data_IF_682420440724
#
_entry.id   IF_682420440724
#
_cell.length_a   1.000
_cell.length_b   1.000
_cell.length_c   1.000
_cell.angle_alpha   90.00
_cell.angle_beta   90.00
_cell.angle_gamma   90.00
#
_symmetry.space_group_name_H-M   'P 1'
#
loop_
_entity.id
_entity.type
_entity.pdbx_description
1 polymer ?
#
# COMPACT_ATOMS: atom_id res chain seq x y z
N UNK A 1 23.73 -7.11 14.70
CA UNK A 1 24.58 -6.32 14.53
C UNK A 1 26.05 -6.11 15.42
N UNK A 2 27.07 -5.29 15.18
CA UNK A 2 27.97 -5.51 16.36
C UNK A 2 27.43 -4.59 17.85
N UNK A 3 26.71 -4.17 17.81
CA UNK A 3 25.86 -3.45 18.92
C UNK A 3 26.83 -2.04 19.20
N UNK A 4 27.70 -1.59 17.91
CA UNK A 4 28.81 -0.46 18.00
C UNK A 4 28.65 0.22 17.11
N UNK A 5 28.66 1.50 17.15
CA UNK A 5 29.41 1.89 15.69
C UNK A 5 30.89 3.40 16.07
N UNK A 6 31.46 3.42 15.22
CA UNK A 6 32.85 4.51 15.60
C UNK A 6 32.26 5.51 14.36
N UNK A 7 31.94 6.63 15.52
CA UNK A 7 31.55 8.12 15.14
C UNK A 7 33.39 8.79 14.40
N UNK A 8 33.55 8.84 13.40
CA UNK A 8 34.70 9.28 13.00
C UNK A 8 34.59 10.90 12.82
N UNK A 9 33.57 11.54 12.33
CA UNK A 9 33.11 12.65 12.44
C UNK A 9 33.12 13.37 13.67
N UNK A 10 33.40 12.40 14.96
CA UNK A 10 33.23 12.56 16.32
C UNK A 10 34.48 12.34 17.10
N UNK A 11 35.86 12.63 16.23
CA UNK A 11 36.97 12.18 17.58
C UNK A 11 36.95 10.74 17.27
N UNK A 12 36.84 10.04 16.34
CA UNK A 12 36.29 8.67 16.55
C UNK A 12 36.00 7.92 17.65
N UNK A 13 35.05 8.33 18.47
CA UNK A 13 34.29 7.76 19.33
C UNK A 13 33.18 6.92 18.91
N UNK A 14 33.84 5.78 19.94
CA UNK A 14 32.36 4.20 19.66
C UNK A 14 31.72 4.49 20.63
N UNK A 15 30.38 4.45 19.61
CA UNK A 15 28.97 4.93 20.52
C UNK A 15 28.84 2.89 20.64
N UNK A 16 28.28 2.68 21.74
CA UNK A 16 27.69 1.14 22.03
C UNK A 16 26.10 1.98 21.99
N UNK A 17 25.56 0.41 21.31
CA UNK A 17 24.02 0.53 21.71
C UNK A 17 23.74 -0.11 22.98
N UNK A 18 22.63 1.25 23.77
CA UNK A 18 22.37 0.44 25.14
C UNK A 18 21.16 -0.68 25.19
N UNK A 19 21.00 -1.48 25.63
CA UNK A 19 20.15 -2.45 26.30
C UNK A 19 18.79 -2.02 25.95
N UNK A 20 17.78 -2.64 24.97
CA UNK A 20 16.73 -2.08 24.39
C UNK A 20 16.44 -1.68 23.16
N UNK A 21 17.80 -1.10 22.71
CA UNK A 21 17.99 -0.33 21.27
C UNK A 21 17.40 -1.34 20.30
N UNK A 22 17.03 -0.87 19.31
CA UNK A 22 16.11 -1.97 18.03
C UNK A 22 16.56 -0.61 16.59
N UNK A 23 16.41 -1.27 15.77
CA UNK A 23 16.28 -0.20 14.49
C UNK A 23 15.56 -1.42 13.64
N UNK A 24 14.42 -0.41 13.35
CA UNK A 24 13.11 -1.03 12.35
C UNK A 24 12.54 -0.50 11.07
N UNK A 25 12.79 -0.92 10.32
CA UNK A 25 12.52 -0.66 8.72
C UNK A 25 11.67 -1.46 8.19
N UNK A 26 11.12 -0.24 7.54
CA UNK A 26 9.89 -0.38 6.35
C UNK A 26 10.31 -0.22 4.93
N UNK A 27 9.52 -0.89 3.76
CA UNK A 27 9.86 -0.64 2.28
C UNK A 27 8.94 -1.13 1.87
N UNK A 28 8.74 -0.99 0.49
CA UNK A 28 7.72 -1.11 -0.19
C UNK A 28 8.43 -2.03 -1.51
N UNK A 29 8.60 -3.05 -1.90
CA UNK A 29 9.06 -3.72 -2.86
C UNK A 29 8.17 -3.24 -4.26
N UNK A 30 9.09 -2.86 -5.30
CA UNK A 30 8.69 -2.46 -6.81
C UNK A 30 8.43 -0.61 -6.56
N UNK A 31 8.39 -0.48 -5.58
CA UNK A 31 8.31 1.54 -5.31
C UNK A 31 9.49 2.02 -5.60
N UNK A 32 9.61 2.85 -6.60
CA UNK A 32 10.72 3.69 -6.70
C UNK A 32 11.04 4.66 -5.84
N UNK A 33 12.63 4.60 -5.45
CA UNK A 33 12.80 6.17 -4.40
C UNK A 33 12.62 5.65 -2.76
N UNK A 34 11.98 4.01 -2.99
CA UNK A 34 12.26 3.63 -1.40
C UNK A 34 12.49 2.09 -1.07
N UNK A 35 13.63 2.04 -2.16
CA UNK A 35 14.33 0.58 -1.88
C UNK A 35 15.16 0.37 -0.90
N UNK A 36 15.57 -1.10 -0.56
CA UNK A 36 15.98 -1.31 0.66
C UNK A 36 17.01 -2.25 -0.20
N UNK A 37 18.12 -1.56 -0.17
CA UNK A 37 19.36 -2.54 -1.28
C UNK A 37 18.98 -4.05 -0.49
N UNK A 38 19.70 -5.55 -1.66
CA UNK A 38 19.65 -6.68 -0.97
C UNK A 38 21.20 -6.64 0.43
N UNK A 39 22.14 -5.72 0.34
CA UNK A 39 23.18 -5.42 0.77
C UNK A 39 22.51 -5.13 2.43
N UNK A 40 21.59 -3.75 2.41
CA UNK A 40 21.04 -3.41 3.33
C UNK A 40 20.16 -4.23 4.32
N UNK A 41 18.86 -5.16 3.41
CA UNK A 41 18.13 -5.69 4.10
C UNK A 41 18.81 -7.09 4.17
N UNK A 42 20.28 -7.76 4.08
CA UNK A 42 20.71 -8.84 4.98
C UNK A 42 21.22 -8.34 6.09
N UNK A 43 21.23 -7.07 6.57
CA UNK A 43 21.21 -6.83 8.06
C UNK A 43 20.28 -6.57 8.45
N UNK A 44 19.01 -7.05 8.01
CA UNK A 44 18.29 -6.90 9.56
C UNK A 44 17.44 -8.94 9.23
N UNK A 45 17.89 -9.43 11.01
CA UNK A 45 17.87 -10.55 11.36
C UNK A 45 15.95 -11.44 11.44
N UNK A 46 15.12 -10.33 11.16
CA UNK A 46 13.60 -10.52 11.42
C UNK A 46 13.54 -9.35 10.16
N UNK A 47 12.21 -10.32 9.15
CA UNK A 47 11.96 -10.01 7.60
C UNK A 47 10.60 -10.03 7.90
N UNK A 48 9.56 -9.48 8.00
CA UNK A 48 8.32 -9.69 7.52
C UNK A 48 7.12 -8.67 6.51
N UNK A 49 7.02 -9.55 5.89
CA UNK A 49 6.03 -9.20 4.92
C UNK A 49 5.17 -9.27 5.35
N UNK A 50 4.63 -7.62 5.18
CA UNK A 50 3.13 -7.31 5.73
C UNK A 50 2.41 -7.40 4.02
N UNK A 51 1.22 -7.82 4.27
CA UNK A 51 0.32 -8.03 3.06
C UNK A 51 -0.79 -7.31 3.74
N UNK A 52 -1.97 -6.74 2.52
CA UNK A 52 -3.38 -6.90 3.11
C UNK A 52 -4.33 -7.52 3.58
N UNK A 53 -4.26 -7.29 5.08
CA UNK A 53 -5.29 -8.14 6.10
C UNK A 53 -6.65 -7.57 5.48
N UNK A 54 -7.53 -8.41 5.18
CA UNK A 54 -8.78 -8.61 4.88
C UNK A 54 -9.80 -9.24 5.70
N UNK A 55 -9.33 -10.24 7.06
CA UNK A 55 -10.16 -9.97 8.08
C UNK A 55 -10.06 -8.81 8.81
N UNK A 56 -9.37 -8.54 9.01
CA UNK A 56 -9.69 -6.91 9.69
C UNK A 56 -9.86 -5.83 9.15
N UNK A 57 -9.82 -5.68 8.12
CA UNK A 57 -10.57 -4.97 6.57
C UNK A 57 -12.62 -4.92 7.03
N UNK A 58 -12.79 -6.66 7.17
CA UNK A 58 -13.85 -6.87 7.12
C UNK A 58 -14.64 -6.65 8.30
N UNK A 59 -14.02 -7.17 9.72
CA UNK A 59 -14.06 -6.81 11.33
C UNK A 59 -14.43 -4.93 11.36
N UNK A 60 -13.51 -3.87 10.82
CA UNK A 60 -14.00 -2.75 10.61
C UNK A 60 -14.73 -1.86 9.34
N UNK A 61 -15.95 -3.19 8.94
CA UNK A 61 -17.10 -2.64 8.40
C UNK A 61 -16.86 -2.60 7.04
N UNK A 62 -15.50 -2.53 6.25
CA UNK A 62 -15.89 -2.33 4.89
C UNK A 62 -16.19 -3.21 4.19
N UNK A 63 -17.41 -2.33 3.00
CA UNK A 63 -18.00 -3.29 2.03
C UNK A 63 -16.69 -4.47 1.39
N UNK A 64 -17.65 -5.83 1.78
CA UNK A 64 -17.52 -7.12 1.49
C UNK A 64 -17.13 -7.13 -0.15
N UNK A 65 -17.69 -6.20 -0.98
CA UNK A 65 -17.34 -5.93 -2.60
C UNK A 65 -16.10 -5.22 -2.51
N UNK A 66 -15.71 -4.24 -1.96
CA UNK A 66 -14.33 -3.84 -2.29
C UNK A 66 -13.49 -4.24 -1.57
N UNK A 67 -13.28 -5.33 -0.31
CA UNK A 67 -12.51 -6.21 -0.19
C UNK A 67 -12.43 -7.83 -1.37
N UNK A 68 -13.77 -7.55 -2.11
CA UNK A 68 -13.59 -9.13 -2.92
C UNK A 68 -12.80 -7.91 -4.41
N UNK A 69 -13.14 -6.76 -4.91
CA UNK A 69 -12.05 -6.40 -5.61
C UNK A 69 -10.78 -6.19 -5.24
N UNK A 70 -10.47 -5.89 -4.57
CA UNK A 70 -9.11 -5.58 -3.55
C UNK A 70 -8.29 -6.64 -3.96
N UNK A 71 -9.02 -8.18 -3.26
CA UNK A 71 -8.67 -9.80 -3.65
C UNK A 71 -7.91 -9.92 -5.09
N UNK A 72 -9.17 -9.89 -5.53
CA UNK A 72 -9.20 -9.99 -7.24
C UNK A 72 -7.64 -9.12 -7.99
N UNK A 73 -7.84 -7.77 -7.35
CA UNK A 73 -6.69 -7.23 -7.75
C UNK A 73 -4.98 -7.68 -7.35
N UNK A 74 -5.34 -8.15 -6.32
CA UNK A 74 -4.15 -8.55 -5.55
C UNK A 74 -3.23 -9.75 -5.80
N UNK A 75 -4.57 -10.65 -6.78
CA UNK A 75 -4.33 -12.08 -7.13
C UNK A 75 -3.82 -11.54 -8.91
N UNK A 76 -4.50 -10.74 -9.28
CA UNK A 76 -3.79 -10.02 -11.04
C UNK A 76 -2.22 -9.50 -10.60
N UNK A 77 -2.09 -8.49 -9.63
CA UNK A 77 -0.58 -7.84 -9.59
C UNK A 77 0.35 -9.46 -9.22
N UNK A 78 -0.20 -10.00 -8.21
CA UNK A 78 0.72 -11.65 -8.12
C UNK A 78 0.74 -12.31 -9.58
N UNK A 79 -0.08 -12.13 -10.17
CA UNK A 79 0.35 -12.83 -11.83
C UNK A 79 1.19 -11.82 -12.72
N UNK A 80 1.49 -10.44 -12.27
CA UNK A 80 2.11 -10.07 -13.14
C UNK A 80 1.17 -9.17 -14.07
N UNK A 81 0.07 -9.23 -14.30
CA UNK A 81 -1.04 -8.13 -14.96
C UNK A 81 -1.13 -6.91 -14.49
N UNK A 82 -0.65 -6.39 -13.60
CA UNK A 82 -0.79 -4.80 -12.31
C UNK A 82 0.31 -4.63 -12.06
N UNK A 83 1.01 -3.72 -11.72
CA UNK A 83 2.03 -2.93 -10.86
C UNK A 83 1.12 -2.50 -9.59
N UNK A 84 0.07 -2.28 -9.40
CA UNK A 84 0.07 -2.17 -7.86
C UNK A 84 -1.98 -3.11 -7.42
N UNK A 85 -2.13 -2.65 -6.28
CA UNK A 85 -3.14 -3.10 -5.79
C UNK A 85 -3.92 -2.23 -4.50
N UNK A 86 -4.76 -2.22 -4.28
CA UNK A 86 -5.44 -1.62 -3.27
C UNK A 86 -4.78 -2.27 -1.78
N UNK A 87 -4.41 -2.07 -0.93
CA UNK A 87 -3.83 -1.50 0.15
C UNK A 87 -5.10 -1.92 1.51
N UNK A 88 -5.20 -2.04 2.74
CA UNK A 88 -5.82 -1.77 4.10
C UNK A 88 -5.68 -0.28 4.17
N UNK A 89 -5.22 0.35 3.51
CA UNK A 89 -5.06 1.99 3.81
C UNK A 89 -6.17 2.52 2.78
N UNK A 90 -6.15 2.56 1.71
CA UNK A 90 -6.82 2.57 0.67
C UNK A 90 -8.48 1.58 0.76
N UNK A 91 -8.28 0.51 1.69
CA UNK A 91 -9.62 0.30 1.93
C UNK A 91 -10.32 1.14 2.74
N UNK A 92 -9.41 1.66 4.16
CA UNK A 92 -10.08 2.32 5.15
C UNK A 92 -10.61 4.03 4.50
N UNK A 93 -9.85 4.34 3.13
CA UNK A 93 -10.07 5.49 2.72
C UNK A 93 -11.04 5.25 1.88
N UNK A 94 -11.25 3.85 1.30
CA UNK A 94 -12.69 3.76 0.50
C UNK A 94 -13.93 4.12 1.17
N UNK A 95 -13.61 3.22 2.71
CA UNK A 95 -14.76 3.37 3.49
C UNK A 95 -15.18 4.40 4.08
N UNK A 96 -14.42 5.14 4.45
CA UNK A 96 -14.54 6.80 4.74
C UNK A 96 -15.27 7.78 3.65
N UNK A 97 -14.80 7.78 2.51
CA UNK A 97 -15.44 7.95 1.29
C UNK A 97 -16.60 8.14 1.40
N UNK A 98 -16.88 6.73 1.17
CA UNK A 98 -18.25 6.02 1.01
C UNK A 98 -19.52 7.07 1.92
N UNK A 99 -18.43 6.92 2.99
CA UNK A 99 -19.42 7.69 4.27
C UNK A 99 -19.93 9.10 4.24
N UNK A 100 -18.62 9.76 3.32
CA UNK A 100 -18.54 11.28 3.32
C UNK A 100 -19.49 11.73 1.96
N UNK A 101 -19.02 10.88 0.88
CA UNK A 101 -19.16 11.75 -0.56
C UNK A 101 -20.24 10.47 -1.44
N UNK A 102 -20.74 9.14 -0.50
CA UNK A 102 -21.42 8.08 -1.16
C UNK A 102 -20.45 7.09 -2.37
N UNK A 103 -21.06 6.39 -2.84
CA UNK A 103 -20.54 4.79 -3.03
C UNK A 103 -19.76 5.47 -4.28
N UNK A 104 -20.41 6.02 -4.91
CA UNK A 104 -20.22 6.45 -6.56
C UNK A 104 -18.77 7.66 -6.12
N UNK A 105 -18.19 8.53 -5.84
CA UNK A 105 -16.95 8.89 -5.53
C UNK A 105 -16.48 7.75 -4.73
N UNK A 106 -16.57 7.52 -4.14
CA UNK A 106 -15.75 6.11 -3.41
C UNK A 106 -15.03 5.23 -4.56
N UNK A 107 -15.78 4.73 -5.37
CA UNK A 107 -15.52 3.80 -6.24
C UNK A 107 -14.89 4.56 -7.29
N UNK A 108 -15.08 5.75 -7.73
CA UNK A 108 -14.32 6.84 -8.67
C UNK A 108 -12.80 7.25 -8.26
N UNK A 109 -12.81 7.54 -6.53
CA UNK A 109 -11.72 8.03 -6.35
C UNK A 109 -10.63 6.46 -6.03
N UNK A 110 -11.04 5.12 -5.56
CA UNK A 110 -10.39 4.52 -5.28
C UNK A 110 -9.91 3.87 -7.07
N UNK A 111 -10.17 4.17 -8.11
CA UNK A 111 -10.23 3.85 -9.27
C UNK A 111 -8.68 4.86 -9.67
N UNK A 112 -9.10 5.97 -9.50
CA UNK A 112 -7.87 7.28 -9.80
C UNK A 112 -6.61 7.19 -8.88
N UNK A 113 -6.58 6.64 -7.28
CA UNK A 113 -5.52 6.41 -6.73
C UNK A 113 -4.41 5.24 -7.64
N UNK A 114 -5.42 4.43 -8.32
CA UNK A 114 -4.50 3.32 -8.95
C UNK A 114 -3.43 4.48 -9.94
N UNK A 115 -2.23 3.89 -9.98
CA UNK A 115 -1.29 4.30 -11.18
C UNK A 115 -1.70 4.30 -12.14
N UNK A 116 -1.61 5.34 -13.81
CA UNK A 116 -1.84 5.37 -14.54
C UNK A 116 -2.04 4.12 -15.31
N UNK A 117 -1.23 3.38 -15.47
CA UNK A 117 -0.91 1.98 -16.39
C UNK A 117 -2.07 1.21 -15.77
N UNK A 118 -2.31 0.99 -14.47
CA UNK A 118 -3.46 0.10 -14.38
C UNK A 118 -4.64 0.22 -13.82
N UNK A 119 -5.03 2.14 -14.31
CA UNK A 119 -6.96 2.75 -13.63
C UNK A 119 -7.78 1.73 -14.79
N UNK A 120 -7.18 1.80 -15.57
CA UNK A 120 -8.09 0.73 -16.65
C UNK A 120 -8.51 -1.13 -15.99
N UNK A 121 -8.04 -0.86 -15.40
CA UNK A 121 -7.84 -2.91 -14.82
C UNK A 121 -8.77 -2.69 -13.58
N UNK A 122 -8.21 -1.44 -12.91
CA UNK A 122 -8.77 -1.24 -11.36
C UNK A 122 -9.99 -0.71 -11.57
N UNK A 123 -10.20 0.17 -12.85
CA UNK A 123 -11.91 0.33 -13.19
C UNK A 123 -12.89 -0.91 -13.48
N UNK A 124 -12.35 -1.22 -14.05
CA UNK A 124 -13.05 -2.62 -14.85
C UNK A 124 -13.41 -3.79 -13.79
N UNK A 125 -12.75 -3.98 -12.87
CA UNK A 125 -12.77 -4.89 -12.00
C UNK A 125 -13.61 -4.35 -10.78
N UNK A 126 -13.53 -2.91 -10.36
CA UNK A 126 -14.59 -2.02 -9.59
C UNK A 126 -15.34 -2.31 -10.20
N UNK A 127 -15.79 -2.41 -11.42
CA UNK A 127 -17.12 -2.36 -11.87
C UNK A 127 -18.04 -3.33 -12.22
N UNK A 128 -17.08 -4.79 -12.41
CA UNK A 128 -17.60 -6.13 -12.20
C UNK A 128 -18.10 -6.08 -10.78
N UNK A 129 -17.42 -6.11 -9.96
CA UNK A 129 -17.70 -6.61 -8.82
C UNK A 129 -18.80 -5.87 -8.01
N UNK A 130 -19.13 -4.51 -8.62
CA UNK A 130 -20.46 -3.90 -7.64
C UNK A 130 -21.33 -3.42 -8.71
N UNK A 131 -21.11 -3.84 -10.03
CA UNK A 131 -22.66 -3.77 -11.06
C UNK A 131 -22.74 -2.71 -11.23
N UNK A 132 -21.56 -1.70 -12.01
CA UNK A 132 -21.89 -0.59 -12.06
C UNK A 132 -20.62 0.03 -12.97
N UNK A 133 -20.60 1.17 -14.09
CA UNK A 133 -19.52 1.65 -14.51
C UNK A 133 -18.41 2.68 -13.34
N UNK A 134 -17.43 2.49 -13.60
CA UNK A 134 -16.92 3.34 -12.68
C UNK A 134 -15.67 3.90 -13.46
N UNK A 135 -15.84 5.30 -13.01
CA UNK A 135 -14.64 6.11 -14.15
C UNK A 135 -13.99 6.99 -13.05
N UNK A 136 -12.89 6.84 -13.58
CA UNK A 136 -12.20 7.80 -12.02
C UNK A 136 -12.05 9.11 -12.10
N UNK A 137 -12.46 9.61 -11.07
CA UNK A 137 -12.47 10.99 -10.97
C UNK A 137 -11.57 12.22 -11.85
N UNK A 138 -12.20 13.18 -12.19
CA UNK A 138 -11.32 14.22 -13.27
C UNK A 138 -12.10 15.37 -12.37
N UNK A 139 -11.10 16.24 -12.47
CA UNK A 139 -12.00 17.51 -12.64
C UNK A 139 -12.26 18.50 -13.72
N UNK A 140 -13.27 18.61 -14.03
CA UNK A 140 -14.04 19.13 -14.88
C UNK A 140 -13.19 19.90 -15.99
N UNK A 141 -13.63 20.34 -17.23
CA UNK A 141 -13.47 21.21 -17.78
C UNK A 141 -13.22 22.64 -17.04
N UNK A 142 -12.04 23.91 -17.22
CA UNK A 142 -12.25 24.64 -16.69
C UNK A 142 -12.70 25.52 -16.89
N UNK A 143 -13.92 25.99 -16.93
CA UNK A 143 -15.19 27.07 -17.45
C UNK A 143 -14.14 28.70 -17.69
#
# INVERSE_FOLDING_TARGET
GRREVIVKAHKGETIKAERGFYVVAGHNPGVHGAILTEALSSRFAVQVKVSTDYDLARSLGIDSRAITAARNLTTRQANGEIGWAPQLGELLAFAKITTILGLDAALANLAGVAPAEDRDVVAATLARTFGKTVTPLALGRQI
#
